data_IF_128398643089
#
_entry.id   IF_128398643089
#
_cell.length_a   1.000
_cell.length_b   1.000
_cell.length_c   1.000
_cell.angle_alpha   90.00
_cell.angle_beta   90.00
_cell.angle_gamma   90.00
#
_symmetry.space_group_name_H-M   'P 1'
#
loop_
_entity.id
_entity.type
_entity.pdbx_description
1 polymer ?
#
# COMPACT_ATOMS: atom_id res chain seq x y z
N UNK A 1 -12.45 6.22 -2.41
CA UNK A 1 -10.97 7.05 -3.33
C UNK A 1 -10.47 7.70 -2.07
N UNK A 2 -9.00 7.09 -1.71
CA UNK A 2 -7.86 7.64 -0.73
C UNK A 2 -7.27 8.90 -2.18
N UNK A 3 -7.18 10.14 -1.20
CA UNK A 3 -5.85 10.97 -1.42
C UNK A 3 -5.37 11.90 -0.80
N UNK A 4 -4.21 12.32 -1.03
CA UNK A 4 -3.79 13.46 0.26
C UNK A 4 -2.91 12.83 1.06
N UNK A 5 -2.18 13.42 1.87
CA UNK A 5 -1.02 12.99 2.16
C UNK A 5 -1.14 13.58 3.75
N UNK A 6 -0.86 12.20 4.91
CA UNK A 6 -0.72 12.45 6.41
C UNK A 6 -0.14 11.89 7.34
N UNK A 7 0.41 12.22 8.54
CA UNK A 7 1.63 11.67 9.26
C UNK A 7 0.91 10.88 10.64
N UNK A 8 1.43 10.04 10.83
CA UNK A 8 0.79 9.17 12.13
C UNK A 8 2.02 8.12 12.62
N UNK A 9 1.24 8.34 13.92
CA UNK A 9 2.77 7.64 14.88
C UNK A 9 2.10 6.09 15.45
N UNK A 10 2.63 5.17 15.02
CA UNK A 10 2.77 4.01 15.47
C UNK A 10 2.85 3.99 17.13
N UNK A 11 2.16 3.17 17.90
CA UNK A 11 1.15 2.79 19.37
C UNK A 11 2.72 2.08 19.64
N UNK A 12 3.00 1.49 21.24
CA UNK A 12 4.11 0.60 21.46
C UNK A 12 3.71 -0.82 21.13
N UNK A 13 2.62 -1.17 20.45
CA UNK A 13 1.86 -2.52 20.47
C UNK A 13 1.75 -2.80 18.64
N UNK A 14 2.37 -1.14 17.78
CA UNK A 14 2.11 -1.61 16.46
C UNK A 14 1.12 -1.12 15.55
N UNK A 15 0.14 -0.82 16.48
CA UNK A 15 -1.15 0.11 16.12
C UNK A 15 -1.23 1.04 15.36
N UNK A 16 -2.07 1.40 14.12
CA UNK A 16 -2.17 2.42 14.20
C UNK A 16 -3.24 3.50 13.89
N UNK A 17 -3.84 4.42 13.88
CA UNK A 17 -4.90 5.24 13.71
C UNK A 17 -5.13 5.55 12.41
N UNK A 18 -6.50 5.00 11.49
CA UNK A 18 -6.66 5.38 10.32
C UNK A 18 -7.15 6.76 10.42
N UNK A 19 -7.35 7.54 9.57
CA UNK A 19 -7.86 8.72 9.11
C UNK A 19 -9.29 8.64 9.02
N UNK A 20 -10.28 9.13 9.55
CA UNK A 20 -11.86 9.03 10.15
C UNK A 20 -12.22 9.10 8.59
N UNK A 21 -11.73 9.93 7.72
CA UNK A 21 -12.27 10.20 6.32
C UNK A 21 -12.25 8.95 5.63
N UNK A 22 -11.35 8.14 6.26
CA UNK A 22 -10.89 6.46 5.12
C UNK A 22 -11.52 5.20 5.72
N UNK A 23 -12.48 5.48 7.24
CA UNK A 23 -12.28 4.23 7.58
C UNK A 23 -13.57 3.31 7.08
N UNK A 24 -14.40 4.55 6.71
CA UNK A 24 -15.84 4.01 5.81
C UNK A 24 -15.39 3.78 4.21
N UNK A 25 -14.40 3.57 4.16
CA UNK A 25 -14.28 2.99 2.62
C UNK A 25 -14.32 1.74 3.09
N UNK A 26 -13.81 1.11 3.98
CA UNK A 26 -13.30 -0.37 4.13
C UNK A 26 -14.56 -1.21 4.89
N UNK A 27 -15.08 -1.96 3.95
CA UNK A 27 -16.23 -2.45 4.05
C UNK A 27 -15.91 -3.63 5.23
N UNK A 28 -16.79 -3.74 6.31
CA UNK A 28 -17.27 -4.88 7.32
C UNK A 28 -15.92 -4.59 8.00
N UNK A 29 -15.09 -3.45 8.11
CA UNK A 29 -13.83 -2.80 9.30
C UNK A 29 -12.59 -3.64 8.95
N UNK A 30 -12.73 -4.36 7.75
CA UNK A 30 -11.22 -4.85 7.01
C UNK A 30 -10.66 -4.21 6.66
N UNK A 31 -9.36 -4.75 6.49
CA UNK A 31 -8.24 -3.84 5.69
C UNK A 31 -7.43 -4.98 4.99
N UNK A 32 -6.98 -5.16 3.51
CA UNK A 32 -5.97 -6.02 3.30
C UNK A 32 -4.20 -5.13 3.45
N UNK A 33 -3.84 -5.72 3.89
CA UNK A 33 -2.52 -5.10 4.35
C UNK A 33 -1.59 -6.11 3.24
N UNK A 34 -0.70 -5.20 2.61
CA UNK A 34 0.35 -5.89 1.50
C UNK A 34 1.70 -5.32 1.34
N UNK A 35 3.12 -5.92 0.89
CA UNK A 35 3.84 -5.16 0.59
C UNK A 35 3.85 -4.72 -0.77
N UNK A 36 4.07 -3.41 -1.56
CA UNK A 36 4.56 -3.02 -2.47
C UNK A 36 5.76 -3.01 -3.09
N UNK A 37 5.67 -2.97 -4.10
CA UNK A 37 6.94 -2.98 -4.78
C UNK A 37 8.18 -2.28 -4.81
N UNK A 38 7.60 -1.17 -4.01
CA UNK A 38 8.74 -0.22 -3.59
C UNK A 38 9.29 -0.33 -2.16
N UNK A 39 8.87 -1.15 -1.52
CA UNK A 39 9.39 -2.02 0.26
C UNK A 39 8.50 -1.03 0.81
N UNK A 40 6.87 -0.16 0.34
CA UNK A 40 6.10 0.03 1.29
C UNK A 40 5.20 -0.80 1.85
N UNK A 41 4.12 -0.70 2.29
CA UNK A 41 3.00 -1.73 3.22
C UNK A 41 1.79 -0.91 2.04
N UNK A 42 0.89 -1.23 1.55
CA UNK A 42 -0.52 -0.96 1.10
C UNK A 42 -1.55 -1.38 1.76
N UNK A 43 -2.50 -0.59 1.94
CA UNK A 43 -4.10 -1.26 2.96
C UNK A 43 -5.18 -0.78 1.65
N UNK A 44 -5.41 -1.96 1.42
CA UNK A 44 -6.77 -2.29 0.30
C UNK A 44 -8.35 -2.32 0.96
N UNK A 45 -9.12 -1.62 0.51
CA UNK A 45 -10.50 -2.63 0.79
C UNK A 45 -10.72 -3.56 0.10
N UNK A 46 -11.69 -4.54 0.22
CA UNK A 46 -11.81 -5.71 -0.03
C UNK A 46 -11.85 -6.10 -1.13
N UNK A 47 -12.36 -5.35 -2.41
CA UNK A 47 -13.32 -4.98 -3.72
C UNK A 47 -12.16 -4.84 -4.50
N UNK A 48 -11.14 -4.04 -3.98
CA UNK A 48 -9.67 -3.14 -4.54
C UNK A 48 -9.17 -4.59 -4.72
N UNK A 49 -8.46 -5.32 -3.14
CA UNK A 49 -7.51 -6.06 -2.94
C UNK A 49 -7.65 -7.26 -4.28
N UNK A 50 -9.38 -8.21 -3.96
CA UNK A 50 -9.86 -8.99 -5.00
C UNK A 50 -9.41 -9.00 -6.60
N UNK A 51 -9.58 -7.69 -6.73
CA UNK A 51 -9.58 -7.01 -8.32
C UNK A 51 -8.11 -7.39 -8.56
N UNK A 52 -6.80 -6.95 -7.55
CA UNK A 52 -5.14 -6.64 -8.05
C UNK A 52 -4.94 -8.92 -7.30
N UNK A 53 -5.60 -9.60 -6.75
CA UNK A 53 -5.60 -10.64 -6.79
C UNK A 53 -5.99 -11.56 -7.68
N UNK A 54 -6.59 -11.17 -8.16
CA UNK A 54 -7.06 -12.07 -9.67
C UNK A 54 -6.05 -11.86 -10.53
N UNK A 55 -5.93 -10.75 -10.71
CA UNK A 55 -4.46 -10.70 -11.46
C UNK A 55 -3.80 -11.36 -11.54
N UNK A 56 -3.36 -11.68 -9.90
CA UNK A 56 -1.91 -12.58 -9.82
C UNK A 56 -2.83 -13.77 -9.84
N UNK A 57 -3.69 -14.51 -9.50
CA UNK A 57 -4.24 -15.33 -9.90
C UNK A 57 -4.62 -16.28 -11.37
N UNK A 58 -4.71 -14.95 -12.28
CA UNK A 58 -4.89 -15.51 -14.08
C UNK A 58 -3.10 -15.59 -14.51
N UNK A 59 -2.15 -15.26 -13.62
CA UNK A 59 -1.13 -15.99 -14.59
C UNK A 59 -0.65 -17.34 -14.39
N UNK A 60 0.22 -17.75 -15.61
CA UNK A 60 0.18 -18.88 -15.70
C UNK A 60 0.81 -19.41 -14.65
N UNK A 61 0.69 -20.88 -14.01
CA UNK A 61 1.60 -21.71 -13.04
C UNK A 61 2.45 -22.59 -13.65
N UNK A 62 2.52 -22.60 -15.22
CA UNK A 62 3.46 -23.13 -15.36
C UNK A 62 5.03 -22.58 -15.64
N UNK A 63 4.90 -21.09 -15.49
CA UNK A 63 6.14 -20.19 -15.44
C UNK A 63 6.45 -19.87 -14.24
N UNK A 64 7.86 -20.73 -13.73
CA UNK A 64 8.43 -20.36 -12.82
C UNK A 64 8.35 -18.80 -11.90
N UNK A 65 8.64 -17.96 -12.84
CA UNK A 65 8.42 -16.61 -12.28
C UNK A 65 7.23 -16.02 -11.68
N UNK A 66 6.13 -16.00 -12.31
CA UNK A 66 4.74 -16.30 -12.23
C UNK A 66 4.66 -17.02 -10.90
N UNK A 67 4.91 -18.33 -10.19
CA UNK A 67 4.95 -18.89 -9.23
C UNK A 67 5.39 -18.27 -7.83
N UNK A 68 6.47 -17.93 -8.22
CA UNK A 68 7.23 -17.11 -7.43
C UNK A 68 6.59 -16.09 -6.96
N UNK A 69 6.13 -15.15 -7.75
CA UNK A 69 5.53 -13.91 -7.77
C UNK A 69 4.55 -14.27 -6.61
N UNK A 70 3.70 -15.08 -7.27
CA UNK A 70 2.12 -15.63 -6.75
C UNK A 70 2.63 -15.41 -5.06
N UNK A 71 3.79 -16.73 -4.98
CA UNK A 71 3.80 -16.95 -3.49
C UNK A 71 4.06 -15.55 -2.67
N UNK A 72 5.00 -14.95 -2.85
CA UNK A 72 5.54 -13.77 -2.37
C UNK A 72 4.18 -12.96 -1.70
N UNK A 73 3.51 -12.44 -3.05
CA UNK A 73 2.01 -11.65 -2.86
C UNK A 73 1.39 -11.96 -2.09
N UNK A 74 0.90 -13.43 -2.36
CA UNK A 74 -0.19 -13.88 -1.19
C UNK A 74 0.57 -14.07 0.18
N UNK A 75 2.01 -14.52 0.03
CA UNK A 75 2.44 -15.19 1.99
C UNK A 75 2.55 -13.62 2.62
N UNK A 76 2.65 -12.16 1.70
CA UNK A 76 2.87 -11.05 1.93
C UNK A 76 1.40 -10.19 2.88
N UNK A 77 0.44 -10.73 2.08
CA UNK A 77 -1.42 -10.25 2.45
C UNK A 77 -1.18 -10.88 3.65
N UNK A 78 -2.06 -9.87 4.46
CA UNK A 78 -2.87 -9.88 5.02
C UNK A 78 -4.07 -9.83 6.04
N UNK A 79 -4.99 -9.97 6.74
CA UNK A 79 -6.58 -9.64 6.19
C UNK A 79 -6.55 -8.99 8.33
N UNK A 80 -6.76 -7.64 8.32
CA UNK A 80 -6.47 -7.42 9.53
C UNK A 80 -8.30 -6.34 9.82
N UNK A 81 -8.24 -6.27 11.29
CA UNK A 81 -9.76 -5.85 11.52
C UNK A 81 -9.38 -4.23 11.84
N UNK A 82 -10.23 -3.09 11.32
CA UNK A 82 -10.74 -2.23 12.29
C UNK A 82 -10.86 -2.37 13.98
N UNK A 83 -9.98 -2.00 14.99
CA UNK A 83 -10.80 -1.91 16.17
C UNK A 83 -11.72 -0.91 16.41
N UNK A 84 -12.47 -1.15 17.72
CA UNK A 84 -13.79 0.18 17.95
C UNK A 84 -13.03 1.34 18.39
N UNK A 85 -11.76 2.08 18.20
CA UNK A 85 -10.89 2.93 18.08
C UNK A 85 -10.38 3.51 17.01
N UNK A 86 -11.09 2.75 15.41
CA UNK A 86 -9.93 3.06 14.55
C UNK A 86 -8.43 2.87 13.90
N UNK A 87 -8.24 1.81 14.81
CA UNK A 87 -6.83 1.18 14.63
C UNK A 87 -7.07 -0.12 14.20
N UNK A 88 -5.69 -0.26 13.66
CA UNK A 88 -5.17 -1.63 12.55
C UNK A 88 -3.76 -1.83 13.49
N UNK A 89 -3.63 -3.04 13.65
CA UNK A 89 -2.39 -4.17 13.84
C UNK A 89 -1.72 -3.85 12.97
N UNK A 90 -0.38 -3.74 13.10
CA UNK A 90 0.43 -4.14 11.73
C UNK A 90 1.86 -5.34 12.56
N UNK A 91 2.04 -6.59 11.84
CA UNK A 91 2.85 -7.16 12.20
C UNK A 91 3.66 -6.67 12.47
N UNK A 92 4.63 -7.46 13.38
CA UNK A 92 6.44 -6.81 13.04
C UNK A 92 7.07 -7.44 12.07
N UNK A 93 7.10 -8.58 11.27
CA UNK A 93 7.23 -9.19 9.82
C UNK A 93 7.33 -8.01 9.33
N UNK A 94 5.45 -7.36 9.41
CA UNK A 94 5.26 -6.38 7.86
C UNK A 94 6.00 -5.00 8.34
N UNK A 95 6.24 -4.39 9.51
CA UNK A 95 6.79 -3.45 9.58
C UNK A 95 8.35 -3.67 9.77
N UNK A 96 8.63 -4.70 9.86
CA UNK A 96 10.37 -4.54 9.78
C UNK A 96 11.09 -5.01 8.01
N UNK A 97 9.72 -5.53 7.57
CA UNK A 97 9.55 -5.32 6.13
C UNK A 97 10.34 -4.06 5.28
N UNK A 98 9.03 -3.19 6.10
CA UNK A 98 8.62 -1.90 5.60
C UNK A 98 9.72 -0.58 5.74
N UNK A 99 10.00 -1.17 7.43
CA UNK A 99 11.35 -0.38 7.84
C UNK A 99 10.70 0.57 8.31
N UNK A 100 9.66 0.42 8.99
CA UNK A 100 8.73 1.23 9.44
C UNK A 100 8.66 1.26 11.15
N UNK A 101 9.48 2.42 11.87
CA UNK A 101 10.15 2.23 13.47
C UNK A 101 8.62 3.03 14.19
N UNK A 102 8.42 4.27 14.03
CA UNK A 102 7.33 5.10 14.49
C UNK A 102 6.68 5.88 14.05
N UNK A 103 7.31 6.77 13.25
CA UNK A 103 6.47 8.08 12.52
C UNK A 103 5.93 7.12 10.69
N UNK A 104 4.85 7.23 10.41
CA UNK A 104 4.55 6.84 9.35
C UNK A 104 3.72 7.52 8.27
N UNK A 105 4.20 8.07 7.19
CA UNK A 105 3.47 8.54 6.43
C UNK A 105 2.47 7.47 5.39
N UNK A 106 1.42 8.07 5.57
CA UNK A 106 0.14 7.62 5.09
C UNK A 106 -0.33 8.84 3.26
N UNK A 107 -0.25 7.61 1.85
CA UNK A 107 -0.86 8.41 1.09
C UNK A 107 -1.37 8.20 0.30
N UNK A 108 -2.55 8.73 -0.01
CA UNK A 108 -3.42 8.28 -1.00
C UNK A 108 -3.32 7.76 -2.27
N UNK A 109 -3.60 6.64 -2.46
CA UNK A 109 -2.79 6.38 -4.18
C UNK A 109 -4.68 6.06 -4.48
N UNK A 110 -5.70 6.82 -5.02
CA UNK A 110 -7.10 6.58 -4.90
C UNK A 110 -7.78 5.13 -4.87
N UNK A 111 -7.34 4.30 -4.92
CA UNK A 111 -7.41 2.82 -4.64
C UNK A 111 -7.43 1.65 -3.61
N UNK A 112 -6.29 2.49 -2.76
CA UNK A 112 -5.44 2.23 -1.58
C UNK A 112 -4.34 3.34 -1.35
N UNK A 113 -4.19 2.98 0.14
CA UNK A 113 -3.31 3.84 1.04
C UNK A 113 -1.91 3.16 1.13
N UNK A 114 -1.25 4.19 0.60
CA UNK A 114 0.08 3.50 1.11
C UNK A 114 0.64 3.66 2.68
N UNK A 115 1.43 2.97 2.87
CA UNK A 115 2.33 3.44 4.30
C UNK A 115 3.75 3.52 4.35
N UNK A 116 4.54 4.36 4.62
CA UNK A 116 5.69 4.76 4.32
C UNK A 116 6.54 4.85 5.93
N UNK A 117 7.56 4.69 6.11
CA UNK A 117 8.22 4.97 7.14
C UNK A 117 8.48 6.56 6.70
N UNK A 118 8.48 7.51 7.75
CA UNK A 118 8.20 8.76 7.24
C UNK A 118 9.26 9.52 6.51
N UNK A 119 10.47 9.03 7.40
CA UNK A 119 11.99 9.59 6.56
C UNK A 119 12.25 9.21 5.47
N UNK A 120 12.17 7.80 5.05
CA UNK A 120 12.30 7.63 3.59
C UNK A 120 10.80 8.12 2.58
N UNK A 121 9.77 8.69 3.02
CA UNK A 121 8.91 9.15 2.19
C UNK A 121 9.55 10.20 2.14
N UNK A 122 10.20 11.24 2.72
CA UNK A 122 10.49 12.36 2.62
C UNK A 122 11.86 12.73 1.45
N UNK A 123 12.80 11.36 1.99
CA UNK A 123 13.75 11.39 0.67
C UNK A 123 12.88 11.09 -0.76
N UNK A 124 11.88 10.27 -0.91
CA UNK A 124 11.29 9.95 -1.96
C UNK A 124 10.92 10.81 -2.69
N UNK A 125 9.86 11.78 -1.80
CA UNK A 125 9.43 12.91 -2.04
C UNK A 125 10.19 14.42 -2.83
N UNK A 126 11.38 14.24 -1.88
CA UNK A 126 11.91 15.10 -2.55
C UNK A 126 13.03 15.36 -4.05
N UNK A 127 13.47 13.45 -4.18
CA UNK A 127 13.90 13.14 -5.16
C UNK A 127 12.66 13.75 -6.43
N UNK A 128 11.47 12.86 -5.78
CA UNK A 128 10.55 12.60 -7.07
C UNK A 128 10.12 14.46 -7.44
N UNK A 129 9.57 15.96 -6.17
CA UNK A 129 9.57 16.79 -6.76
C UNK A 129 10.54 17.26 -7.82
N UNK A 130 12.01 17.04 -7.68
CA UNK A 130 12.96 17.34 -8.80
C UNK A 130 13.10 16.86 -9.40
N UNK A 131 12.08 15.54 -10.26
CA UNK A 131 12.26 14.80 -11.57
C UNK A 131 10.44 14.93 -12.01
N UNK A 132 9.51 15.36 -11.29
CA UNK A 132 8.06 14.92 -11.28
C UNK A 132 8.36 15.21 -13.12
N UNK A 133 8.32 17.02 -13.43
CA UNK A 133 8.26 17.21 -14.97
C UNK A 133 8.46 15.69 -15.93
N UNK A 134 9.71 15.25 -15.66
CA UNK A 134 9.87 14.38 -16.73
C UNK A 134 9.50 12.97 -16.06
N UNK A 135 9.15 12.44 -14.97
CA UNK A 135 8.53 11.28 -14.85
C UNK A 135 7.13 11.46 -15.68
N UNK A 136 6.63 12.69 -15.57
CA UNK A 136 5.01 12.82 -16.38
C UNK A 136 5.26 12.76 -17.73
N UNK A 137 6.37 13.00 -18.41
CA UNK A 137 6.68 12.69 -19.94
C UNK A 137 7.11 12.10 -19.95
N UNK A 138 7.80 10.62 -19.09
CA UNK A 138 8.29 9.53 -19.63
C UNK A 138 6.78 8.70 -19.61
N UNK A 139 6.01 8.88 -18.35
CA UNK A 139 4.47 8.19 -18.74
C UNK A 139 3.78 7.96 -19.91
N UNK A 140 3.84 9.80 -20.08
CA UNK A 140 2.75 9.52 -21.37
C UNK A 140 2.97 9.10 -22.50
N UNK A 141 4.79 8.55 -22.84
CA UNK A 141 4.90 8.02 -24.09
C UNK A 141 4.41 6.13 -23.71
N UNK A 142 3.99 5.72 -22.72
CA UNK A 142 3.54 4.51 -22.34
C UNK A 142 1.73 4.30 -22.26
N UNK A 143 1.05 5.93 -22.21
CA UNK A 143 -0.14 5.57 -22.36
C UNK A 143 -0.40 4.84 -24.09
N UNK A 144 -1.66 4.33 -24.34
CA UNK A 144 -2.16 3.93 -25.32
C UNK A 144 -3.01 4.94 -25.84
N UNK A 145 -2.30 5.21 -27.44
CA UNK A 145 -2.67 6.47 -28.04
C UNK A 145 -4.31 6.04 -28.75
N UNK A 146 -5.74 5.98 -28.07
CA UNK A 146 -6.68 5.85 -29.30
C UNK A 146 -6.19 6.82 -30.62
N UNK A 147 -6.92 6.19 -31.11
CA UNK A 147 -7.38 6.47 -32.92
C UNK A 147 -8.49 7.00 -33.18
#
# INVERSE_FOLDING_TARGET
MFLGLSVHNLDEKGRITLPNKDRGAFTDSIVFATIGFDGNIELYPQDAYMKMAEQYEQLSDFDANNRQLKRIFFSQSNQIEIDSHGRIQLSKPLLNKAGISKSVTFVGRMTHIELWDTDKFNELEKKGEDDYSCLAQNALKQVPQNK
#
